data_IF_061602849692
#
_entry.id   IF_061602849692
#
_cell.length_a   1.000
_cell.length_b   1.000
_cell.length_c   1.000
_cell.angle_alpha   90.00
_cell.angle_beta   90.00
_cell.angle_gamma   90.00
#
_symmetry.space_group_name_H-M   'P 1'
#
loop_
_entity.id
_entity.type
_entity.pdbx_description
1 polymer ?
#
# COMPACT_ATOMS: atom_id res chain seq x y z
N UNK A 1 -13.47 -7.93 30.99
CA UNK A 1 -13.07 -8.33 29.52
C UNK A 1 -11.68 -8.73 29.67
N UNK A 2 -10.63 -9.83 29.40
CA UNK A 2 -9.19 -9.55 29.59
C UNK A 2 -8.40 -8.38 28.69
N UNK A 3 -7.49 -8.31 29.30
CA UNK A 3 -6.33 -6.60 28.69
C UNK A 3 -5.52 -7.58 28.42
N UNK A 4 -4.90 -7.38 27.38
CA UNK A 4 -3.36 -8.29 27.05
C UNK A 4 -2.24 -6.91 27.17
N UNK A 5 -1.26 -7.64 27.30
CA UNK A 5 -0.17 -7.16 27.03
C UNK A 5 0.90 -7.22 25.90
N UNK A 6 1.38 -6.08 25.25
CA UNK A 6 2.06 -6.24 23.91
C UNK A 6 3.20 -5.89 23.88
N UNK A 7 3.99 -6.30 22.78
CA UNK A 7 5.17 -6.18 22.75
C UNK A 7 5.22 -5.93 21.38
N UNK A 8 4.79 -4.68 20.48
CA UNK A 8 5.32 -4.70 18.75
C UNK A 8 6.90 -4.21 18.46
N UNK A 9 7.21 -5.09 17.80
CA UNK A 9 8.32 -4.87 17.23
C UNK A 9 8.52 -4.16 15.68
N UNK A 10 9.73 -3.11 15.45
CA UNK A 10 9.47 -2.13 14.38
C UNK A 10 8.08 -2.00 13.99
N UNK A 11 7.15 -0.97 15.14
CA UNK A 11 5.62 -0.69 15.59
C UNK A 11 5.27 -0.17 14.33
N UNK A 12 6.17 0.94 14.00
CA UNK A 12 5.60 2.07 12.65
C UNK A 12 4.59 3.14 13.20
N UNK A 13 3.22 3.09 12.88
CA UNK A 13 2.29 4.10 12.95
C UNK A 13 1.60 3.34 13.63
N UNK A 14 1.37 2.24 14.78
CA UNK A 14 0.98 1.79 15.29
C UNK A 14 -0.79 0.88 14.70
N UNK A 15 0.17 0.30 13.42
CA UNK A 15 -0.89 -0.56 13.06
C UNK A 15 -1.33 -1.45 13.38
N UNK A 16 -0.84 -2.65 14.36
CA UNK A 16 -0.79 -3.66 15.47
C UNK A 16 -1.91 -2.99 16.39
N UNK A 17 -1.28 -1.72 16.80
CA UNK A 17 -2.39 -1.57 18.19
C UNK A 17 -4.20 -1.29 17.63
N UNK A 18 -4.42 -0.36 16.20
CA UNK A 18 -5.30 -0.23 15.60
C UNK A 18 -5.98 -1.94 15.36
N UNK A 19 -5.66 -2.41 14.83
CA UNK A 19 -5.90 -3.91 14.64
C UNK A 19 -6.26 -4.98 15.67
N UNK A 20 -5.77 -4.30 16.79
CA UNK A 20 -6.47 -5.17 18.08
C UNK A 20 -7.27 -4.63 18.65
N UNK A 21 -7.77 -3.16 18.05
CA UNK A 21 -9.44 -2.70 18.77
C UNK A 21 -10.09 -3.23 17.77
N UNK A 22 -10.02 -3.21 16.43
CA UNK A 22 -10.99 -4.23 15.74
C UNK A 22 -11.40 -5.63 15.55
N UNK A 23 -10.45 -6.50 16.41
CA UNK A 23 -10.68 -7.70 16.95
C UNK A 23 -11.54 -7.36 17.84
N UNK A 24 -11.72 -6.56 18.59
CA UNK A 24 -12.44 -6.56 20.06
C UNK A 24 -11.15 -6.90 20.96
N UNK A 25 -10.38 -6.69 21.09
CA UNK A 25 -8.73 -7.00 21.78
C UNK A 25 -9.12 -5.77 22.74
N UNK A 26 -9.06 -5.40 23.99
CA UNK A 26 -8.34 -4.49 24.90
C UNK A 26 -6.99 -4.78 25.55
N UNK A 27 -6.10 -3.34 25.25
CA UNK A 27 -5.03 -3.47 25.48
C UNK A 27 -4.67 -3.12 27.13
N UNK A 28 -3.79 -3.69 27.81
CA UNK A 28 -3.44 -3.19 29.28
C UNK A 28 -2.35 -2.19 28.70
N UNK A 29 -1.57 -3.16 28.54
CA UNK A 29 0.08 -2.14 28.14
C UNK A 29 0.50 -2.27 26.20
N UNK A 30 0.72 -1.36 25.72
CA UNK A 30 1.15 -1.42 24.51
C UNK A 30 2.99 -0.84 24.24
N UNK A 31 3.67 -1.90 24.37
CA UNK A 31 5.25 -1.32 24.28
C UNK A 31 5.69 -1.73 22.65
N UNK A 32 6.02 -0.38 22.56
CA UNK A 32 5.87 -0.21 20.73
C UNK A 32 7.71 0.20 20.54
N UNK A 33 8.70 -0.75 19.64
CA UNK A 33 9.67 -0.52 19.65
C UNK A 33 9.97 0.12 18.00
N UNK A 34 9.71 1.44 18.03
CA UNK A 34 10.17 2.33 16.82
C UNK A 34 11.12 3.35 16.72
N UNK A 35 12.35 3.52 16.17
CA UNK A 35 13.37 4.76 15.96
C UNK A 35 12.44 6.05 15.01
N UNK A 36 11.96 5.55 13.79
CA UNK A 36 11.42 6.59 13.16
C UNK A 36 10.32 7.89 14.08
N UNK A 37 11.00 8.68 14.05
CA UNK A 37 10.11 9.88 15.02
C UNK A 37 8.79 10.61 14.48
N UNK A 38 8.54 10.58 13.00
CA UNK A 38 7.68 10.17 12.32
C UNK A 38 6.29 9.33 12.26
N UNK A 39 6.76 8.10 12.68
CA UNK A 39 5.98 6.97 13.10
C UNK A 39 5.64 7.14 14.48
N UNK A 40 6.43 7.79 15.30
CA UNK A 40 6.59 7.66 16.94
C UNK A 40 5.36 9.02 17.24
N UNK A 41 5.29 10.04 16.25
CA UNK A 41 5.00 10.71 16.58
C UNK A 41 3.06 10.67 15.48
N UNK A 42 2.66 10.20 14.80
CA UNK A 42 1.68 9.76 14.17
C UNK A 42 1.05 8.40 15.62
N UNK A 43 1.74 7.44 16.14
CA UNK A 43 1.49 6.81 17.17
C UNK A 43 0.91 7.65 18.38
N UNK A 44 1.80 8.53 19.10
CA UNK A 44 1.43 9.29 19.97
C UNK A 44 0.21 9.94 20.01
N UNK A 45 -0.54 10.37 18.73
CA UNK A 45 -1.59 11.14 18.05
C UNK A 45 -3.07 10.01 18.49
N UNK A 46 -2.77 8.73 17.90
CA UNK A 46 -3.60 8.01 17.81
C UNK A 46 -3.68 7.40 19.05
N UNK A 47 -2.54 6.83 19.64
CA UNK A 47 -2.32 5.99 20.88
C UNK A 47 -1.58 6.60 22.09
N UNK A 48 -1.99 7.71 22.69
CA UNK A 48 -1.35 8.51 23.45
C UNK A 48 -0.62 7.90 24.81
N UNK A 49 -1.26 6.41 25.35
CA UNK A 49 -0.61 5.65 26.33
C UNK A 49 0.08 4.43 25.97
N UNK A 50 0.31 4.72 24.73
CA UNK A 50 1.63 3.35 23.90
C UNK A 50 3.00 4.52 24.91
N UNK A 51 3.39 3.24 25.33
CA UNK A 51 4.57 2.96 25.79
C UNK A 51 6.16 2.41 24.82
N UNK A 52 6.38 3.91 24.65
CA UNK A 52 7.65 3.65 23.36
C UNK A 52 9.12 3.46 23.70
N UNK A 53 9.26 2.15 23.84
CA UNK A 53 10.39 1.21 23.79
C UNK A 53 11.70 2.19 23.07
N UNK A 54 11.56 2.57 21.87
CA UNK A 54 12.90 3.12 20.95
C UNK A 54 13.20 1.83 20.26
N UNK A 55 14.62 1.95 20.37
CA UNK A 55 15.28 1.05 19.42
C UNK A 55 15.16 -0.43 19.79
N UNK A 56 14.53 -1.76 19.11
CA UNK A 56 14.25 -3.25 19.63
C UNK A 56 15.31 -3.62 20.21
N UNK A 57 16.69 -3.26 19.54
CA UNK A 57 18.13 -4.29 19.80
C UNK A 57 18.26 -3.64 21.46
N UNK A 58 17.92 -2.91 22.27
CA UNK A 58 17.92 -2.47 23.37
C UNK A 58 16.82 -2.85 24.24
N UNK A 59 15.59 -3.57 24.04
CA UNK A 59 14.76 -3.99 24.92
C UNK A 59 15.48 -5.68 25.74
N UNK A 60 14.89 -5.09 26.70
CA UNK A 60 15.19 -6.62 27.43
C UNK A 60 14.08 -6.72 28.56
N UNK A 61 14.10 -7.96 29.05
CA UNK A 61 13.50 -8.23 30.72
C UNK A 61 13.75 -7.17 31.96
N UNK A 62 15.08 -6.84 31.62
CA UNK A 62 15.85 -6.27 32.78
C UNK A 62 15.19 -4.97 33.25
N UNK A 63 14.61 -3.97 31.66
CA UNK A 63 13.72 -3.07 31.58
C UNK A 63 12.74 -2.84 32.13
N UNK A 64 12.02 -3.84 33.13
CA UNK A 64 10.96 -4.02 33.53
C UNK A 64 11.05 -4.70 34.93
N UNK A 65 10.26 -4.35 35.57
CA UNK A 65 10.62 -4.97 37.16
C UNK A 65 10.22 -7.07 37.20
N UNK A 66 11.28 -7.87 37.75
CA UNK A 66 10.29 -9.28 37.74
C UNK A 66 9.25 -9.14 38.33
N UNK A 67 8.69 -8.86 39.55
CA UNK A 67 7.51 -8.83 40.10
C UNK A 67 6.64 -8.35 39.29
N UNK A 68 6.62 -7.16 38.51
CA UNK A 68 5.72 -6.70 37.51
C UNK A 68 5.63 -7.98 36.55
N UNK A 69 6.48 -8.30 36.10
CA UNK A 69 6.18 -9.16 34.46
C UNK A 69 5.86 -10.61 34.97
N UNK A 70 5.96 -11.13 36.36
CA UNK A 70 5.10 -11.68 36.86
C UNK A 70 3.71 -11.60 36.83
N UNK A 71 3.28 -10.73 37.29
CA UNK A 71 1.84 -10.36 37.41
C UNK A 71 1.20 -10.06 36.04
N UNK A 72 1.81 -9.45 35.47
CA UNK A 72 1.80 -8.87 34.03
C UNK A 72 2.76 -9.22 32.79
N UNK A 73 2.28 -10.40 32.21
CA UNK A 73 3.11 -11.16 31.49
C UNK A 73 2.90 -10.46 30.11
N UNK A 74 3.49 -10.65 29.45
CA UNK A 74 3.28 -10.13 27.55
C UNK A 74 2.94 -11.31 27.45
N UNK A 75 1.59 -11.23 26.50
CA UNK A 75 0.36 -11.81 26.23
C UNK A 75 0.41 -11.81 24.64
N UNK A 76 1.02 -11.34 24.02
CA UNK A 76 1.46 -10.79 22.50
C UNK A 76 2.47 -10.52 22.08
N UNK A 77 3.28 -10.66 20.94
CA UNK A 77 4.58 -10.44 20.61
C UNK A 77 3.92 -10.39 19.13
N UNK A 78 4.49 -9.09 18.59
CA UNK A 78 3.95 -9.07 17.10
C UNK A 78 4.97 -7.88 16.55
N UNK A 79 5.22 -8.07 14.86
CA UNK A 79 6.21 -7.17 14.24
C UNK A 79 6.00 -7.63 13.01
N UNK A 80 6.91 -6.31 12.19
CA UNK A 80 7.30 -6.97 10.98
C UNK A 80 8.77 -6.64 10.53
N UNK A 81 9.79 -7.24 10.56
CA UNK A 81 10.96 -7.04 10.41
C UNK A 81 11.21 -6.66 8.81
N UNK A 82 12.07 -5.44 9.03
CA UNK A 82 12.64 -5.30 7.45
C UNK A 82 13.17 -6.17 6.20
N UNK A 83 12.71 -6.24 5.71
CA UNK A 83 13.08 -7.33 4.81
C UNK A 83 14.31 -7.63 3.50
N UNK A 84 15.07 -6.12 3.79
CA UNK A 84 16.22 -5.73 2.73
C UNK A 84 17.06 -6.63 2.89
N UNK A 85 17.64 -7.79 4.04
CA UNK A 85 18.60 -8.82 3.81
C UNK A 85 18.15 -9.76 3.09
N UNK A 86 16.62 -10.23 3.27
CA UNK A 86 15.72 -11.58 2.52
C UNK A 86 15.11 -11.38 1.20
N UNK A 87 15.22 -9.94 0.54
CA UNK A 87 14.47 -9.79 -0.68
C UNK A 87 15.01 -10.41 -1.86
N UNK A 88 14.26 -10.72 -2.83
CA UNK A 88 15.01 -11.17 -4.40
C UNK A 88 15.65 -10.46 -4.87
N UNK A 89 15.98 -9.23 -4.62
CA UNK A 89 17.59 -8.59 -4.79
C UNK A 89 18.62 -8.59 -3.79
N UNK A 90 18.74 -8.98 -3.36
CA UNK A 90 19.66 -9.30 -2.17
C UNK A 90 20.73 -10.06 -2.68
N UNK A 91 21.98 -9.98 -2.51
CA UNK A 91 22.79 -11.05 -2.50
C UNK A 91 22.74 -11.88 -1.55
N UNK A 92 22.72 -13.17 -1.64
CA UNK A 92 23.10 -14.01 -0.71
C UNK A 92 22.67 -14.22 0.61
N UNK A 93 21.86 -14.58 1.57
CA UNK A 93 21.24 -14.69 2.78
C UNK A 93 22.93 -14.91 3.34
N UNK A 94 23.71 -13.69 4.03
CA UNK A 94 24.60 -13.62 4.72
C UNK A 94 23.89 -13.41 6.11
N UNK A 95 24.10 -14.28 7.16
CA UNK A 95 23.94 -13.84 8.56
C UNK A 95 24.71 -12.58 9.21
N UNK A 96 25.39 -12.30 8.33
CA UNK A 96 26.19 -11.26 8.62
C UNK A 96 25.64 -9.54 8.22
N UNK A 97 24.58 -9.70 7.65
CA UNK A 97 23.88 -8.61 6.90
C UNK A 97 23.73 -8.01 8.30
N UNK A 98 23.36 -6.71 8.53
CA UNK A 98 23.20 -5.90 9.87
C UNK A 98 21.44 -6.28 9.65
N UNK A 99 21.06 -5.97 8.25
CA UNK A 99 19.40 -5.87 8.04
C UNK A 99 18.48 -7.37 8.48
N UNK A 100 19.16 -8.72 8.71
CA UNK A 100 19.24 -10.04 9.26
C UNK A 100 18.92 -9.85 10.23
N UNK A 101 20.32 -9.04 10.98
CA UNK A 101 20.49 -9.38 12.29
C UNK A 101 19.16 -8.65 13.39
N UNK A 102 18.02 -8.00 12.72
CA UNK A 102 16.66 -7.05 13.20
C UNK A 102 15.64 -8.19 13.17
N UNK A 103 15.96 -9.60 11.95
CA UNK A 103 14.96 -10.53 12.76
C UNK A 103 15.09 -11.51 13.92
N UNK A 104 16.28 -11.73 14.07
CA UNK A 104 16.89 -12.29 15.52
C UNK A 104 16.46 -11.23 16.66
N UNK A 105 16.09 -10.51 16.80
CA UNK A 105 15.65 -9.71 18.22
C UNK A 105 14.55 -9.71 17.94
N UNK A 106 13.53 -10.10 17.11
CA UNK A 106 12.21 -10.23 17.34
C UNK A 106 12.25 -12.00 17.79
N UNK A 107 12.97 -13.12 17.52
CA UNK A 107 13.45 -14.27 17.69
C UNK A 107 13.76 -13.97 19.37
N UNK A 108 15.00 -13.18 19.36
CA UNK A 108 15.74 -12.99 20.84
C UNK A 108 14.23 -12.25 22.08
N UNK A 109 13.43 -11.46 21.77
CA UNK A 109 12.47 -10.95 22.85
C UNK A 109 11.22 -12.12 22.59
N UNK A 110 10.87 -13.18 21.59
CA UNK A 110 10.49 -14.13 21.44
C UNK A 110 10.55 -15.46 22.46
N UNK A 111 12.08 -15.40 22.90
CA UNK A 111 12.43 -16.71 23.95
C UNK A 111 12.72 -16.08 24.69
N UNK A 112 13.07 -14.48 24.76
CA UNK A 112 12.89 -13.99 26.48
C UNK A 112 11.77 -13.81 27.55
N UNK A 113 10.91 -13.02 26.68
CA UNK A 113 9.58 -12.80 27.70
C UNK A 113 8.31 -13.89 27.60
N UNK A 114 8.70 -15.13 26.27
CA UNK A 114 7.63 -15.95 26.25
C UNK A 114 6.17 -15.53 25.79
N UNK A 115 5.75 -14.77 24.77
CA UNK A 115 5.00 -14.20 24.76
C UNK A 115 3.51 -15.79 24.59
N UNK A 116 2.22 -15.48 24.91
CA UNK A 116 1.51 -16.75 25.13
C UNK A 116 1.16 -16.91 23.47
N UNK A 117 1.02 -15.48 22.34
CA UNK A 117 0.78 -15.64 21.87
C UNK A 117 2.12 -14.55 20.45
N UNK A 118 2.47 -15.20 19.76
CA UNK A 118 2.94 -14.45 18.90
C UNK A 118 2.59 -14.16 16.80
N UNK A 119 2.92 -13.28 16.23
CA UNK A 119 2.46 -12.89 14.76
C UNK A 119 3.65 -12.19 14.37
N UNK A 120 4.90 -12.74 13.27
CA UNK A 120 5.86 -12.44 12.43
C UNK A 120 4.98 -11.67 11.24
N UNK A 121 5.29 -10.66 10.50
CA UNK A 121 4.95 -10.15 8.74
C UNK A 121 6.09 -10.14 8.15
N UNK A 122 5.83 -11.10 6.92
CA UNK A 122 6.93 -10.35 6.04
C UNK A 122 6.49 -10.69 4.97
N UNK A 123 7.16 -9.80 3.78
CA UNK A 123 7.41 -9.96 2.36
C UNK A 123 7.55 -11.15 1.56
N UNK A 124 6.92 -12.21 0.47
CA UNK A 124 7.20 -12.85 -0.15
C UNK A 124 8.45 -13.13 -0.28
N UNK A 125 9.25 -14.62 -0.14
CA UNK A 125 10.90 -14.04 -0.16
C UNK A 125 10.94 -15.56 -0.87
N UNK A 126 12.35 -16.23 -0.90
CA UNK A 126 12.36 -17.46 -1.36
C UNK A 126 12.39 -18.40 -0.16
N UNK A 127 12.30 -19.83 -0.72
CA UNK A 127 11.83 -20.78 0.20
C UNK A 127 12.85 -20.99 1.01
N UNK A 128 14.27 -20.59 1.12
CA UNK A 128 15.25 -21.12 1.87
C UNK A 128 14.94 -20.10 2.90
N UNK A 129 14.81 -18.63 2.87
CA UNK A 129 14.58 -17.94 3.31
C UNK A 129 12.93 -17.70 4.11
N UNK A 130 12.71 -18.91 3.82
CA UNK A 130 11.09 -18.88 4.32
C UNK A 130 11.44 -19.86 5.99
N UNK A 131 12.03 -21.37 5.29
CA UNK A 131 12.54 -22.39 5.73
C UNK A 131 13.81 -21.96 7.12
N UNK A 132 14.00 -21.17 7.02
CA UNK A 132 15.36 -20.35 8.14
C UNK A 132 14.26 -20.05 8.90
N UNK A 133 12.94 -18.57 8.35
CA UNK A 133 12.00 -18.18 9.53
C UNK A 133 11.52 -19.00 10.05
N UNK A 134 10.64 -19.99 9.61
CA UNK A 134 10.01 -21.12 10.14
C UNK A 134 10.65 -22.37 11.19
N UNK A 135 12.15 -22.56 10.91
CA UNK A 135 12.90 -22.90 11.81
C UNK A 135 12.97 -22.35 13.25
N UNK A 136 12.93 -20.81 13.36
CA UNK A 136 13.07 -19.79 14.66
C UNK A 136 11.92 -19.84 14.98
N UNK A 137 10.58 -19.67 14.24
CA UNK A 137 9.81 -19.55 14.61
C UNK A 137 8.73 -20.65 15.47
N UNK A 138 8.77 -21.63 14.91
CA UNK A 138 8.28 -23.35 14.96
C UNK A 138 6.69 -23.15 14.54
N UNK A 139 7.00 -22.37 13.52
CA UNK A 139 5.72 -23.13 12.41
C UNK A 139 5.40 -22.30 11.07
N UNK A 140 5.34 -22.97 10.00
CA UNK A 140 4.99 -22.10 8.36
C UNK A 140 4.24 -21.14 8.41
N UNK A 141 5.11 -20.60 7.30
CA UNK A 141 4.12 -19.34 7.10
C UNK A 141 2.79 -19.33 6.08
N UNK A 142 1.74 -18.21 6.20
CA UNK A 142 0.27 -18.70 5.72
C UNK A 142 1.05 -17.23 4.98
N UNK A 143 0.57 -17.73 3.63
CA UNK A 143 0.28 -16.29 2.82
C UNK A 143 -1.24 -15.45 2.57
N UNK A 144 -1.38 -14.49 2.66
CA UNK A 144 -2.23 -13.42 2.85
C UNK A 144 -2.31 -12.20 1.54
N UNK A 145 -3.29 -12.51 0.69
CA UNK A 145 -3.70 -11.28 -0.11
C UNK A 145 -4.21 -10.10 0.79
N UNK A 146 -3.44 -9.19 0.79
CA UNK A 146 -4.72 -7.77 1.48
C UNK A 146 -6.12 -7.57 0.28
N UNK A 147 -6.21 -7.97 -0.67
CA UNK A 147 -6.87 -7.64 -1.80
C UNK A 147 -8.51 -8.38 -1.64
N UNK A 148 -8.28 -9.64 -0.40
CA UNK A 148 -9.56 -9.94 0.09
C UNK A 148 -9.72 -8.99 1.33
N UNK A 149 -9.50 -7.82 2.10
CA UNK A 149 -10.18 -7.02 2.58
C UNK A 149 -9.90 -5.54 2.16
N UNK A 150 -9.19 -5.70 0.98
CA UNK A 150 -8.46 -4.54 0.62
C UNK A 150 -8.80 -3.95 -0.76
N UNK A 151 -8.70 -2.97 -1.91
CA UNK A 151 -8.53 -2.42 -2.95
C UNK A 151 -7.06 -2.85 -3.24
N UNK A 152 -6.13 -3.45 -2.29
CA UNK A 152 -4.62 -3.68 -2.81
C UNK A 152 -4.11 -4.90 -2.91
N UNK A 153 -3.62 -5.40 -3.77
CA UNK A 153 -2.97 -6.87 -4.25
C UNK A 153 -1.78 -6.73 -3.39
N UNK A 154 -1.67 -6.72 -2.50
CA UNK A 154 -0.58 -7.23 -0.84
C UNK A 154 -0.45 -8.17 -0.41
N UNK A 155 0.27 -9.44 -1.08
CA UNK A 155 0.70 -10.65 -0.79
C UNK A 155 1.63 -10.35 0.40
N UNK A 156 1.84 -11.24 1.51
CA UNK A 156 2.20 -11.05 2.73
C UNK A 156 2.38 -12.59 3.25
N UNK A 157 3.70 -13.05 3.96
CA UNK A 157 3.74 -13.93 4.67
C UNK A 157 3.55 -14.05 6.38
N UNK A 158 3.07 -14.59 6.96
CA UNK A 158 2.80 -14.47 8.36
C UNK A 158 3.16 -15.92 9.20
N UNK A 159 3.76 -15.88 9.83
CA UNK A 159 4.61 -16.97 11.09
C UNK A 159 3.59 -16.53 12.57
N UNK A 160 2.69 -17.20 12.60
CA UNK A 160 1.94 -17.36 13.94
C UNK A 160 1.40 -18.56 14.50
N UNK A 161 1.48 -18.58 15.48
CA UNK A 161 0.56 -19.44 16.36
C UNK A 161 -1.08 -19.54 17.48
N UNK A 162 -1.16 -18.23 16.38
CA UNK A 162 -2.87 -17.97 16.60
C UNK A 162 -3.56 -18.88 15.86
N UNK A 163 -4.50 -19.33 16.43
CA UNK A 163 -5.08 -20.21 15.47
C UNK A 163 -6.43 -18.82 14.84
N UNK A 164 -6.41 -18.74 13.53
CA UNK A 164 -7.47 -18.13 13.02
C UNK A 164 -7.97 -18.74 11.63
N UNK A 165 -9.28 -18.17 10.92
CA UNK A 165 -9.80 -18.80 10.37
C UNK A 165 -9.31 -18.42 8.55
N UNK A 166 -9.35 -19.56 7.88
CA UNK A 166 -9.22 -19.19 6.30
C UNK A 166 -10.10 -20.36 5.63
N UNK A 167 -10.27 -19.89 4.09
CA UNK A 167 -9.84 -18.64 3.58
C UNK A 167 -10.64 -17.23 4.26
N UNK A 168 -9.82 -16.03 3.82
CA UNK A 168 -10.84 -14.64 4.29
C UNK A 168 -11.40 -14.36 3.45
N UNK A 169 -12.86 -14.01 3.87
CA UNK A 169 -14.03 -13.75 2.83
C UNK A 169 -13.01 -12.38 2.18
N UNK A 170 -13.61 -12.60 0.66
CA UNK A 170 -13.14 -11.31 -0.27
C UNK A 170 -14.25 -10.56 0.10
N UNK A 171 -14.07 -9.00 0.08
CA UNK A 171 -15.07 -7.64 0.01
C UNK A 171 -15.35 -7.62 -0.95
N UNK A 172 -15.18 -7.89 -2.30
CA UNK A 172 -14.86 -7.67 -3.65
C UNK A 172 -14.50 -5.83 -4.00
N UNK A 173 -13.50 -5.39 -3.07
CA UNK A 173 -12.85 -3.98 -3.08
C UNK A 173 -12.87 -3.59 -4.68
N UNK A 174 -12.37 -2.54 -4.97
CA UNK A 174 -11.72 -2.03 -6.01
C UNK A 174 -11.14 -0.98 -5.93
N UNK A 175 -10.41 -0.42 -6.53
CA UNK A 175 -9.57 1.72 -6.68
C UNK A 175 -10.61 2.36 -6.44
N UNK A 176 -11.93 1.74 -7.05
CA UNK A 176 -12.79 2.82 -7.02
C UNK A 176 -13.35 3.60 -6.16
N UNK A 177 -13.70 2.11 -4.58
CA UNK A 177 -14.71 2.19 -3.59
C UNK A 177 -13.74 2.86 -3.11
N UNK A 178 -12.30 3.22 -2.68
CA UNK A 178 -11.58 3.90 -1.72
C UNK A 178 -11.19 5.59 -2.73
N UNK A 179 -11.15 5.65 -3.83
CA UNK A 179 -10.75 7.05 -4.41
C UNK A 179 -11.95 8.05 -3.75
N UNK A 180 -11.06 9.31 -3.63
CA UNK A 180 -11.77 10.65 -3.01
C UNK A 180 -12.27 11.09 -4.22
N UNK A 181 -13.64 11.64 -3.69
CA UNK A 181 -14.45 12.71 -4.84
C UNK A 181 -13.31 13.83 -5.65
N UNK A 182 -13.21 13.96 -6.58
CA UNK A 182 -11.97 15.02 -7.68
C UNK A 182 -12.70 16.35 -7.07
N UNK A 183 -13.45 16.77 -6.30
CA UNK A 183 -13.55 18.16 -6.36
C UNK A 183 -12.80 18.53 -4.54
N UNK A 184 -12.34 17.53 -4.15
CA UNK A 184 -11.45 17.34 -2.87
C UNK A 184 -9.31 16.53 -3.28
N UNK A 185 -9.46 16.73 -4.48
CA UNK A 185 -8.29 16.37 -4.88
C UNK A 185 -7.35 18.17 -5.45
N UNK A 186 -6.45 17.96 -4.28
CA UNK A 186 -5.53 18.94 -4.68
C UNK A 186 -4.92 19.03 -5.63
N UNK A 187 -4.54 20.64 -6.45
CA UNK A 187 -4.40 20.62 -7.43
C UNK A 187 -2.76 19.82 -7.58
N UNK A 188 -2.06 19.76 -6.57
CA UNK A 188 -0.66 19.17 -6.38
C UNK A 188 -0.84 17.55 -7.29
N UNK A 189 -1.84 16.97 -6.95
CA UNK A 189 -2.37 15.97 -7.25
C UNK A 189 -2.44 15.64 -9.06
N UNK A 190 -3.09 16.37 -9.53
CA UNK A 190 -3.39 16.76 -10.71
C UNK A 190 -3.08 17.64 -11.76
N UNK A 191 -1.61 18.28 -11.56
CA UNK A 191 -0.51 18.88 -11.66
C UNK A 191 0.12 18.68 -13.03
N UNK A 192 0.35 18.61 -14.18
CA UNK A 192 1.21 18.08 -15.14
C UNK A 192 0.35 17.99 -16.24
N UNK A 193 1.42 17.21 -17.40
CA UNK A 193 1.15 16.81 -18.59
C UNK A 193 0.78 15.41 -17.91
N UNK A 194 -0.69 14.79 -17.48
CA UNK A 194 -0.83 13.85 -17.07
C UNK A 194 -1.32 12.53 -18.30
N UNK A 195 -0.93 13.30 -19.48
CA UNK A 195 -1.35 11.65 -20.45
C UNK A 195 -0.65 10.42 -20.32
N UNK A 196 -1.46 10.02 -20.39
CA UNK A 196 -0.98 8.14 -20.80
C UNK A 196 -1.06 8.05 -22.15
N UNK A 197 0.96 7.79 -22.02
CA UNK A 197 1.28 7.37 -23.42
C UNK A 197 1.06 5.64 -23.45
N UNK A 198 1.05 4.85 -24.51
CA UNK A 198 1.13 3.99 -25.08
C UNK A 198 -0.23 3.16 -24.19
N UNK A 199 -0.87 3.68 -24.48
CA UNK A 199 -2.47 3.26 -23.93
C UNK A 199 -3.18 1.66 -24.46
N UNK A 200 -2.95 0.99 -23.30
CA UNK A 200 -3.37 -0.37 -23.67
C UNK A 200 -4.91 -0.62 -23.64
N UNK A 201 -5.68 0.18 -24.32
CA UNK A 201 -7.28 -0.14 -24.48
C UNK A 201 -7.41 -1.33 -24.98
N UNK A 202 -8.14 -2.11 -24.51
CA UNK A 202 -8.70 -3.49 -24.86
C UNK A 202 -7.68 -4.46 -24.67
N UNK A 203 -7.34 -5.71 -25.22
CA UNK A 203 -7.06 -6.93 -24.94
C UNK A 203 -5.57 -6.89 -24.76
N UNK A 204 -4.53 -6.00 -24.76
CA UNK A 204 -2.90 -6.11 -25.36
C UNK A 204 -2.39 -5.27 -24.70
N UNK A 205 -0.94 -5.92 -23.33
CA UNK A 205 -0.01 -5.01 -22.97
C UNK A 205 0.59 -3.92 -23.63
N UNK A 206 1.04 -4.36 -25.11
CA UNK A 206 1.81 -3.78 -25.98
C UNK A 206 1.43 -4.14 -27.54
N UNK A 207 0.82 -2.79 -28.13
CA UNK A 207 0.20 -2.86 -29.30
C UNK A 207 0.80 -3.20 -30.71
N UNK A 208 2.30 -3.42 -30.34
CA UNK A 208 3.51 -3.64 -31.40
C UNK A 208 3.70 -5.31 -31.14
N UNK A 209 3.19 -5.68 -29.92
CA UNK A 209 3.48 -7.13 -29.82
C UNK A 209 2.37 -8.37 -29.59
N UNK A 210 1.75 -8.69 -31.00
CA UNK A 210 0.73 -9.90 -30.92
C UNK A 210 1.56 -11.49 -29.76
N UNK A 211 1.58 -11.36 -29.49
CA UNK A 211 1.86 -12.76 -28.72
C UNK A 211 0.71 -12.59 -27.41
N UNK A 212 0.67 -14.36 -27.09
CA UNK A 212 -0.72 -14.30 -26.05
C UNK A 212 0.08 -13.98 -24.65
N UNK A 213 1.04 -14.00 -24.21
CA UNK A 213 1.53 -13.29 -23.21
C UNK A 213 1.26 -12.40 -22.87
N UNK A 214 1.33 -11.00 -24.26
CA UNK A 214 1.12 -9.62 -24.00
C UNK A 214 -0.52 -9.36 -23.88
N UNK A 215 -1.06 -10.11 -23.76
CA UNK A 215 -2.89 -9.97 -23.89
C UNK A 215 -3.16 -10.23 -22.43
N UNK A 216 -4.23 -9.05 -21.87
CA UNK A 216 -5.12 -8.72 -20.76
C UNK A 216 -6.33 -9.84 -21.05
N UNK A 217 -6.57 -10.49 -20.28
CA UNK A 217 -7.80 -10.91 -20.53
C UNK A 217 -8.85 -10.59 -19.69
N UNK A 218 -10.37 -10.65 -20.00
CA UNK A 218 -11.08 -9.69 -19.54
C UNK A 218 -11.86 -11.14 -18.67
N UNK A 219 -11.40 -10.74 -17.52
CA UNK A 219 -11.94 -11.72 -15.82
C UNK A 219 -13.55 -12.09 -16.49
N UNK A 220 -14.50 -11.63 -16.56
CA UNK A 220 -15.93 -11.73 -17.38
C UNK A 220 -16.16 -12.92 -18.63
N UNK A 221 -14.79 -13.30 -18.80
CA UNK A 221 -14.82 -13.94 -20.23
C UNK A 221 -14.06 -14.75 -19.98
N UNK A 222 -14.03 -15.95 -20.65
CA UNK A 222 -12.98 -17.34 -20.72
C UNK A 222 -12.07 -17.43 -20.98
N UNK A 223 -10.71 -17.63 -20.18
CA UNK A 223 -9.35 -18.15 -20.17
C UNK A 223 -9.30 -18.15 -21.25
N UNK A 224 -8.23 -18.14 -22.20
CA UNK A 224 -7.39 -19.14 -23.52
C UNK A 224 -6.78 -20.09 -22.33
N UNK A 225 -6.77 -21.17 -23.53
CA UNK A 225 -6.11 -22.57 -23.46
C UNK A 225 -4.15 -21.97 -22.22
N UNK A 226 -4.49 -22.27 -21.05
CA UNK A 226 -3.08 -22.17 -20.43
C UNK A 226 -1.97 -23.10 -21.14
N UNK A 227 -1.00 -22.42 -21.53
CA UNK A 227 0.12 -22.82 -22.63
C UNK A 227 1.21 -23.05 -21.05
N UNK A 228 1.90 -23.97 -21.01
CA UNK A 228 3.47 -24.24 -20.13
C UNK A 228 4.20 -23.27 -20.50
N UNK A 229 4.51 -22.59 -19.95
CA UNK A 229 5.46 -21.01 -20.31
C UNK A 229 6.96 -21.70 -19.83
N UNK A 230 7.55 -21.93 -20.79
CA UNK A 230 8.94 -22.33 -20.82
C UNK A 230 10.24 -21.48 -20.48
N UNK A 231 9.43 -20.00 -20.77
CA UNK A 231 10.61 -18.75 -20.60
C UNK A 231 10.07 -17.40 -20.26
N UNK A 232 9.98 -17.68 -18.66
CA UNK A 232 9.56 -16.77 -17.55
C UNK A 232 8.57 -15.52 -17.76
N UNK A 233 7.49 -15.73 -18.71
CA UNK A 233 6.27 -15.03 -18.52
C UNK A 233 5.07 -16.13 -18.67
N UNK A 234 4.62 -16.58 -16.98
CA UNK A 234 3.52 -17.42 -17.14
C UNK A 234 2.42 -16.24 -17.33
N UNK A 235 1.56 -16.76 -17.91
CA UNK A 235 -0.18 -16.51 -18.30
C UNK A 235 -0.22 -15.83 -16.93
N UNK A 236 -0.23 -14.97 -16.55
CA UNK A 236 -0.50 -14.43 -15.10
C UNK A 236 -1.81 -13.87 -15.26
N UNK A 237 -2.62 -14.56 -14.81
CA UNK A 237 -4.50 -14.01 -14.47
C UNK A 237 -3.66 -13.01 -13.68
N UNK A 238 -3.88 -11.60 -13.77
CA UNK A 238 -3.86 -10.78 -12.94
C UNK A 238 -4.90 -10.33 -11.96
N UNK A 239 -5.06 -11.76 -10.99
CA UNK A 239 -6.42 -11.19 -10.24
C UNK A 239 -5.69 -9.71 -9.23
N UNK A 240 -6.58 -8.66 -9.84
CA UNK A 240 -6.23 -7.37 -8.96
C UNK A 240 -5.86 -6.33 -9.35
N UNK A 241 -4.68 -6.46 -10.14
CA UNK A 241 -4.37 -5.06 -11.12
C UNK A 241 -4.28 -5.24 -12.39
N UNK A 242 -5.00 -4.54 -13.10
CA UNK A 242 -5.26 -3.74 -14.38
C UNK A 242 -4.65 -2.73 -15.01
N UNK A 243 -3.23 -3.08 -15.34
CA UNK A 243 -2.54 -1.59 -15.91
C UNK A 243 -3.09 -1.45 -17.35
N UNK A 244 -3.50 -0.15 -17.56
CA UNK A 244 -4.19 0.10 -18.59
C UNK A 244 -3.59 1.52 -19.33
N UNK A 245 -1.87 1.79 -19.37
CA UNK A 245 -1.23 2.27 -19.60
C UNK A 245 -0.13 2.81 -18.73
N UNK A 246 0.57 3.69 -19.28
CA UNK A 246 1.98 4.16 -18.86
C UNK A 246 2.11 5.97 -19.00
N UNK A 247 2.74 6.48 -17.72
CA UNK A 247 3.11 7.99 -17.74
C UNK A 247 3.93 8.23 -18.58
N UNK A 248 4.16 9.69 -18.71
CA UNK A 248 5.13 9.97 -19.61
C UNK A 248 6.24 10.91 -18.57
N UNK A 249 6.86 9.88 -17.78
CA UNK A 249 7.66 9.87 -17.15
C UNK A 249 8.88 8.99 -17.37
N UNK A 250 10.50 10.41 -16.74
CA UNK A 250 11.37 9.27 -16.93
C UNK A 250 11.67 8.40 -15.40
N UNK A 251 12.57 7.18 -16.00
CA UNK A 251 12.82 6.11 -15.25
C UNK A 251 12.58 4.72 -15.34
N UNK A 252 12.38 4.15 -14.60
CA UNK A 252 12.00 2.46 -14.49
C UNK A 252 10.57 1.98 -14.95
N UNK A 253 10.48 1.31 -16.12
CA UNK A 253 8.73 0.94 -16.30
C UNK A 253 7.69 0.75 -15.37
N UNK A 254 8.11 0.20 -14.03
CA UNK A 254 7.97 0.08 -12.88
C UNK A 254 6.92 1.28 -12.39
N UNK A 255 7.68 2.80 -12.69
CA UNK A 255 7.51 3.77 -12.28
C UNK A 255 6.40 4.71 -13.27
N UNK A 256 6.14 4.08 -14.14
CA UNK A 256 5.51 4.27 -15.17
C UNK A 256 3.92 3.99 -15.78
N UNK A 257 3.83 2.76 -14.86
CA UNK A 257 2.49 1.79 -14.95
C UNK A 257 1.12 2.97 -14.65
N UNK A 258 0.26 2.72 -15.06
CA UNK A 258 -0.99 3.42 -14.71
C UNK A 258 -2.04 2.62 -14.41
N UNK A 259 -3.03 2.08 -13.43
CA UNK A 259 -4.16 0.78 -13.26
C UNK A 259 -5.16 1.67 -13.46
N UNK A 260 -6.23 0.71 -14.00
CA UNK A 260 -7.84 0.60 -13.92
C UNK A 260 -8.43 1.21 -12.76
N UNK A 261 -9.08 1.86 -12.43
CA UNK A 261 -10.08 2.67 -11.67
C UNK A 261 -11.42 1.16 -11.12
N UNK A 262 -11.22 0.09 -11.85
CA UNK A 262 -12.39 -0.84 -11.86
C UNK A 262 -11.62 -2.05 -11.36
N UNK A 263 -10.42 -2.28 -10.62
CA UNK A 263 -9.33 -3.45 -10.52
C UNK A 263 -8.93 -2.60 -8.85
N UNK A 264 -7.69 -3.89 -8.71
CA UNK A 264 -6.97 -3.91 -7.62
C UNK A 264 -5.84 -3.03 -7.81
N UNK A 265 -5.55 -2.22 -6.66
CA UNK A 265 -4.40 -1.57 -6.58
C UNK A 265 -2.78 -2.46 -6.53
N UNK A 266 -2.11 -1.85 -7.24
CA UNK A 266 -0.60 -3.05 -6.59
C UNK A 266 -0.55 -2.56 -5.53
N UNK A 267 0.79 -3.18 -4.73
CA UNK A 267 1.23 -3.25 -3.09
C UNK A 267 1.77 -1.64 -3.24
N UNK A 268 1.20 -0.64 -2.54
CA UNK A 268 1.66 0.62 -2.27
C UNK A 268 2.87 0.41 -1.48
N UNK A 269 4.12 1.19 -1.98
CA UNK A 269 5.50 1.20 -1.72
C UNK A 269 5.38 2.17 -0.37
N UNK A 270 6.72 2.20 0.11
CA UNK A 270 7.42 3.64 0.56
C UNK A 270 7.60 4.62 -0.09
N UNK A 271 6.83 5.15 -0.76
CA UNK A 271 6.75 6.50 -1.57
C UNK A 271 7.95 7.52 -1.00
N UNK A 272 9.03 7.10 -1.10
CA UNK A 272 10.20 8.17 -0.73
C UNK A 272 10.92 8.97 -2.17
N UNK A 273 9.82 9.31 -2.84
CA UNK A 273 10.36 10.30 -4.11
C UNK A 273 10.24 9.73 -5.38
N UNK A 274 10.55 10.09 -6.30
CA UNK A 274 10.93 9.49 -7.49
C UNK A 274 9.90 8.53 -7.84
N UNK A 275 8.39 9.31 -8.33
CA UNK A 275 7.61 9.11 -9.01
C UNK A 275 6.91 7.85 -8.93
N UNK A 276 6.88 6.98 -7.48
CA UNK A 276 6.84 5.60 -6.73
C UNK A 276 5.36 5.72 -6.55
N UNK A 277 4.47 6.71 -6.24
CA UNK A 277 2.68 6.70 -5.77
C UNK A 277 2.46 5.79 -6.93
N UNK A 278 1.52 5.01 -6.70
CA UNK A 278 0.27 3.95 -7.60
C UNK A 278 -0.11 5.23 -8.12
N UNK A 279 -0.28 4.93 -9.57
CA UNK A 279 -1.04 6.16 -10.86
C UNK A 279 -2.78 5.64 -10.88
N UNK A 280 -3.57 6.07 -11.37
CA UNK A 280 -4.77 5.32 -11.75
C UNK A 280 -4.89 6.22 -13.46
N UNK A 281 -5.66 6.01 -14.01
CA UNK A 281 -6.21 6.47 -15.59
C UNK A 281 -7.76 7.52 -14.86
N UNK A 282 -7.76 8.49 -15.03
CA UNK A 282 -9.08 9.41 -15.70
C UNK A 282 -9.72 9.83 -17.32
N UNK A 283 -10.43 10.10 -17.16
CA UNK A 283 -10.77 10.65 -18.66
C UNK A 283 -11.06 12.10 -18.29
N UNK A 284 -10.63 12.81 -19.55
CA UNK A 284 -10.64 14.70 -19.16
C UNK A 284 -11.08 14.99 -20.58
N UNK A 285 -10.86 16.88 -20.61
CA UNK A 285 -11.06 17.16 -21.80
C UNK A 285 -10.27 18.00 -21.62
N UNK A 286 -9.14 18.38 -23.07
CA UNK A 286 -7.95 19.88 -23.07
C UNK A 286 -8.70 20.84 -23.69
N UNK A 287 -9.00 21.98 -23.04
CA UNK A 287 -9.15 22.99 -23.32
C UNK A 287 -8.32 24.27 -22.28
N UNK A 288 -8.32 25.12 -23.84
CA UNK A 288 -7.37 26.17 -24.01
C UNK A 288 -7.88 27.19 -23.18
N UNK A 289 -7.21 27.77 -21.97
CA UNK A 289 -7.38 28.41 -20.92
C UNK A 289 -6.75 30.15 -20.70
N UNK A 290 -6.83 30.77 -20.55
CA UNK A 290 -6.00 32.13 -20.53
C UNK A 290 -6.11 31.90 -18.48
N UNK A 291 -5.15 32.31 -17.87
CA UNK A 291 -5.21 32.14 -16.77
C UNK A 291 -4.31 33.33 -16.24
N UNK A 292 -4.90 34.15 -14.88
CA UNK A 292 -4.03 35.05 -14.56
C UNK A 292 -2.84 34.83 -13.92
N UNK A 293 -1.39 35.26 -13.90
CA UNK A 293 -0.58 34.27 -13.36
C UNK A 293 -0.54 34.63 -11.12
N UNK A 294 -1.09 36.08 -11.56
CA UNK A 294 -0.95 36.49 -10.34
C UNK A 294 -2.29 36.26 -9.50
N UNK A 295 -3.62 35.84 -9.76
CA UNK A 295 -4.41 35.89 -9.77
C UNK A 295 -4.81 34.00 -8.94
N UNK A 296 -4.30 33.11 -10.40
CA UNK A 296 -4.25 31.89 -10.40
C UNK A 296 -6.04 31.88 -11.17
N UNK A 297 -6.45 32.59 -11.01
CA UNK A 297 -8.15 32.28 -11.62
C UNK A 297 -8.00 33.09 -13.31
N UNK A 298 -9.22 32.16 -14.15
CA UNK A 298 -9.82 32.27 -15.30
C UNK A 298 -9.40 33.47 -15.83
N UNK A 299 -8.71 34.23 -16.77
CA UNK A 299 -8.96 35.34 -17.95
C UNK A 299 -9.04 35.78 -19.11
N UNK A 300 -9.92 35.35 -19.03
CA UNK A 300 -10.31 34.24 -20.82
C UNK A 300 -10.37 36.10 -21.74
N UNK A 301 -10.51 36.94 -20.80
CA UNK A 301 -11.10 38.53 -21.95
C UNK A 301 -9.68 39.17 -22.16
N UNK A 302 -8.71 38.75 -21.12
CA UNK A 302 -7.35 39.67 -20.96
C UNK A 302 -6.35 39.37 -22.51
N UNK A 303 -6.05 40.43 -23.15
CA UNK A 303 -5.16 40.25 -24.48
C UNK A 303 -3.91 39.59 -24.33
N UNK A 304 -3.20 39.78 -23.31
CA UNK A 304 -1.65 39.88 -22.91
C UNK A 304 -1.59 38.80 -22.31
N UNK A 305 -2.62 37.55 -21.74
CA UNK A 305 -2.37 36.67 -21.06
C UNK A 305 -2.60 35.28 -22.61
N UNK A 306 -1.60 34.51 -23.08
CA UNK A 306 -1.73 33.73 -23.68
C UNK A 306 -2.29 32.46 -23.30
N UNK A 307 -3.10 31.80 -23.61
CA UNK A 307 -4.04 30.47 -23.55
C UNK A 307 -2.80 29.49 -23.52
N UNK A 308 -3.51 29.17 -22.47
CA UNK A 308 -2.43 27.54 -22.28
C UNK A 308 -3.28 26.44 -22.60
N UNK A 309 -3.28 25.28 -23.14
CA UNK A 309 -3.82 24.22 -23.07
C UNK A 309 -3.99 23.56 -21.75
N UNK A 310 -5.31 23.55 -20.80
CA UNK A 310 -5.23 22.45 -19.53
C UNK A 310 -6.64 21.10 -19.72
N UNK A 311 -5.97 20.32 -19.05
CA UNK A 311 -7.01 19.41 -18.91
C UNK A 311 -8.12 20.13 -18.05
N UNK A 312 -9.71 20.17 -18.37
CA UNK A 312 -10.79 20.13 -17.14
C UNK A 312 -11.09 18.90 -17.38
N UNK A 313 -11.68 18.18 -16.24
CA UNK A 313 -12.09 16.98 -15.93
C UNK A 313 -12.92 16.99 -15.49
N UNK A 314 -14.67 16.65 -16.37
CA UNK A 314 -15.86 16.49 -15.99
C UNK A 314 -16.30 15.22 -14.71
N UNK A 315 -16.83 15.21 -13.78
CA UNK A 315 -17.28 14.44 -13.01
C UNK A 315 -18.24 13.76 -13.07
N UNK A 316 -19.07 13.97 -14.44
CA UNK A 316 -20.61 13.46 -15.32
C UNK A 316 -20.29 12.80 -16.39
N UNK A 317 -19.25 12.36 -16.48
CA UNK A 317 -18.71 11.50 -18.08
C UNK A 317 -19.22 12.19 -19.64
N UNK A 318 -19.74 14.03 -19.24
CA UNK A 318 -20.62 14.65 -20.45
C UNK A 318 -19.62 15.22 -21.01
N UNK A 319 -19.75 15.55 -22.18
CA UNK A 319 -19.18 16.44 -22.93
C UNK A 319 -19.63 18.17 -22.42
N UNK A 320 -18.96 19.32 -22.80
CA UNK A 320 -19.64 20.28 -22.55
C UNK A 320 -20.56 20.54 -23.55
N UNK A 321 -21.57 21.67 -23.84
CA UNK A 321 -22.12 21.79 -24.61
C UNK A 321 -21.37 22.19 -26.07
N UNK A 322 -21.80 21.72 -26.94
CA UNK A 322 -21.32 22.32 -28.38
C UNK A 322 -21.39 23.59 -29.04
N UNK A 323 -20.22 24.26 -28.91
CA UNK A 323 -20.88 25.71 -29.20
C UNK A 323 -20.77 25.93 -30.75
N UNK A 324 -20.65 26.77 -31.44
CA UNK A 324 -20.64 27.35 -32.80
C UNK A 324 -18.86 27.90 -33.26
N UNK A 325 -18.37 27.96 -31.83
CA UNK A 325 -16.94 27.96 -31.88
C UNK A 325 -15.66 26.58 -31.83
N UNK A 326 -15.97 26.11 -33.13
CA UNK A 326 -14.86 24.95 -33.45
C UNK A 326 -13.25 24.88 -32.48
N UNK A 327 -12.99 25.87 -32.11
CA UNK A 327 -11.83 25.80 -30.90
C UNK A 327 -12.37 25.37 -29.99
N UNK A 328 -13.24 25.06 -29.10
CA UNK A 328 -13.79 24.99 -27.20
C UNK A 328 -14.02 23.86 -27.58
N UNK A 329 -14.28 22.96 -28.40
CA UNK A 329 -15.06 21.44 -29.06
C UNK A 329 -13.65 20.20 -29.21
N UNK A 330 -13.08 20.08 -28.47
CA UNK A 330 -12.31 19.18 -28.47
C UNK A 330 -12.51 17.95 -28.45
N UNK A 331 -13.29 16.94 -29.13
CA UNK A 331 -13.45 15.67 -29.21
C UNK A 331 -12.35 15.20 -28.52
N UNK A 332 -12.49 14.74 -27.33
CA UNK A 332 -11.42 13.62 -26.25
C UNK A 332 -11.68 12.67 -27.53
N UNK A 333 -10.86 12.35 -28.61
CA UNK A 333 -10.69 11.36 -29.11
C UNK A 333 -10.28 9.79 -27.56
N UNK A 334 -11.09 8.90 -28.16
CA UNK A 334 -10.95 8.01 -27.09
C UNK A 334 -9.72 7.40 -26.64
N UNK A 335 -8.71 8.04 -27.44
CA UNK A 335 -7.16 7.50 -27.67
C UNK A 335 -6.64 8.08 -26.35
N UNK A 336 -6.25 8.72 -25.90
CA UNK A 336 -6.04 10.26 -25.14
C UNK A 336 -7.02 10.17 -23.16
N UNK A 337 -6.23 9.04 -22.74
CA UNK A 337 -6.37 8.68 -21.54
C UNK A 337 -5.08 9.69 -20.46
N UNK A 338 -5.32 10.18 -19.13
CA UNK A 338 -4.73 10.95 -18.24
C UNK A 338 -4.86 9.98 -16.72
N UNK A 339 -3.75 10.33 -16.22
CA UNK A 339 -3.93 9.31 -15.17
C UNK A 339 -3.56 10.48 -14.28
N UNK A 340 -3.59 10.89 -12.28
CA UNK A 340 -3.20 11.08 -11.74
C UNK A 340 -2.29 9.55 -10.43
N UNK A 341 -2.13 10.77 -9.89
CA UNK A 341 -1.51 9.69 -8.18
C UNK A 341 -2.45 9.43 -7.50
N UNK A 342 -2.46 8.40 -6.64
CA UNK A 342 -3.26 8.38 -5.33
C UNK A 342 -2.40 9.61 -4.25
N UNK A 343 -3.66 10.18 -3.78
CA UNK A 343 -3.48 10.38 -2.26
C UNK A 343 -3.06 9.93 -0.89
N UNK A 344 -2.42 10.23 -0.03
CA UNK A 344 -2.12 9.99 1.10
C UNK A 344 -3.30 8.94 1.85
N UNK A 345 -4.56 10.02 1.99
CA UNK A 345 -5.44 9.41 2.08
C UNK A 345 -6.16 8.17 1.70
N UNK A 346 -6.38 8.26 0.08
CA UNK A 346 -6.32 7.14 -0.93
C UNK A 346 -5.08 5.50 -0.47
N UNK A 347 -4.56 5.98 0.00
CA UNK A 347 -2.99 4.65 0.69
C UNK A 347 -3.72 4.62 1.69
N UNK A 348 -4.08 5.46 2.73
CA UNK A 348 -4.52 4.80 3.64
C UNK A 348 -5.52 3.69 3.83
N UNK A 349 -6.94 4.43 2.95
CA UNK A 349 -8.13 3.56 2.62
C UNK A 349 -7.40 2.14 2.08
N UNK A 350 -6.56 1.80 1.17
CA UNK A 350 -5.54 0.97 1.07
C UNK A 350 -5.22 0.23 1.98
N UNK A 351 -4.49 0.79 2.96
CA UNK A 351 -4.14 -0.14 4.18
C UNK A 351 -5.21 -0.46 4.92
N UNK A 352 -6.41 -0.17 5.05
CA UNK A 352 -7.63 -0.02 5.51
C UNK A 352 -7.01 0.58 6.99
N UNK A 353 -6.44 1.95 7.13
CA UNK A 353 -6.60 2.50 7.76
C UNK A 353 -7.74 3.44 7.92
N UNK A 354 -8.07 4.12 9.33
CA UNK A 354 -8.91 5.36 9.60
C UNK A 354 -8.72 6.99 8.50
N UNK A 355 -9.29 7.17 7.91
CA UNK A 355 -8.68 8.20 6.94
C UNK A 355 -8.25 9.26 7.90
N UNK A 356 -7.06 10.30 7.37
CA UNK A 356 -6.41 10.91 7.83
C UNK A 356 -5.47 10.77 8.80
N UNK A 357 -5.06 9.13 9.48
CA UNK A 357 -4.98 8.54 10.23
C UNK A 357 -3.42 9.09 10.33
N UNK A 358 -2.31 9.24 9.19
CA UNK A 358 -1.31 9.94 9.30
C UNK A 358 -1.21 11.73 8.61
N UNK A 359 -2.07 12.11 9.09
CA UNK A 359 -1.99 13.95 8.78
C UNK A 359 -1.47 14.36 9.80
N UNK A 360 -0.68 14.28 10.73
CA UNK A 360 0.10 14.93 11.52
C UNK A 360 1.35 14.95 10.89
N UNK A 361 1.89 14.40 9.87
CA UNK A 361 2.97 14.38 9.14
C UNK A 361 3.15 14.76 8.30
N UNK A 362 4.34 15.06 7.16
CA UNK A 362 4.04 15.54 5.85
C UNK A 362 3.65 14.55 5.16
N UNK A 363 2.97 14.98 3.60
CA UNK A 363 2.68 13.40 2.94
C UNK A 363 3.50 12.87 2.81
N UNK A 364 5.09 13.15 2.45
CA UNK A 364 6.39 12.04 2.36
C UNK A 364 6.47 11.47 3.59
N UNK A 365 6.58 11.41 4.91
CA UNK A 365 6.66 11.00 5.37
C UNK A 365 5.08 10.31 5.76
N UNK A 366 3.98 10.04 5.12
CA UNK A 366 3.04 9.70 5.18
C UNK A 366 2.91 8.56 4.51
N UNK A 367 2.86 8.68 2.65
CA UNK A 367 3.61 7.65 1.72
C UNK A 367 4.41 6.93 2.08
N UNK A 368 5.32 7.29 3.04
CA UNK A 368 6.87 5.99 3.68
C UNK A 368 5.91 5.02 4.92
N UNK A 369 5.05 5.81 5.79
CA UNK A 369 4.61 4.80 6.75
C UNK A 369 3.63 3.98 6.12
N UNK A 370 3.04 4.33 5.32
CA UNK A 370 1.35 3.68 4.96
C UNK A 370 2.02 2.31 4.02
N UNK A 371 3.05 3.01 3.17
CA UNK A 371 3.89 1.74 2.16
C UNK A 371 4.68 0.69 3.18
N UNK A 372 4.96 1.32 4.40
CA UNK A 372 5.60 0.26 5.61
C UNK A 372 4.76 -0.38 6.60
N UNK A 373 3.86 0.31 6.65
CA UNK A 373 2.50 -0.31 7.16
C UNK A 373 2.04 -1.62 6.75
N UNK A 374 0.64 -2.35 7.93
CA UNK A 374 0.42 -3.38 7.59
C UNK A 374 -0.96 -2.75 6.76
N UNK A 375 -1.63 -4.15 6.50
CA UNK A 375 -3.05 -3.73 5.91
C UNK A 375 -3.91 -4.20 7.34
N UNK A 376 -4.65 -3.51 7.92
CA UNK A 376 -5.67 -3.54 9.27
C UNK A 376 -6.10 -4.93 9.47
N UNK A 377 -6.95 -4.53 8.41
CA UNK A 377 -8.08 -6.10 8.84
C UNK A 377 -7.57 -6.92 8.35
N UNK A 378 -6.19 -7.13 7.57
CA UNK A 378 -5.75 -8.52 7.92
C UNK A 378 -4.99 -8.88 9.43
N UNK A 379 -3.98 -7.95 9.69
CA UNK A 379 -3.88 -8.15 10.69
C UNK A 379 -5.39 -8.71 12.09
N UNK A 380 -6.26 -7.84 12.30
CA UNK A 380 -7.37 -7.70 12.92
C UNK A 380 -8.09 -9.58 12.56
N UNK A 381 -7.44 -9.94 11.20
CA UNK A 381 -8.84 -11.10 11.22
C UNK A 381 -7.90 -12.24 11.76
N UNK A 382 -6.13 -11.89 11.95
CA UNK A 382 -5.68 -13.27 12.18
C UNK A 382 -5.90 -12.83 13.68
N UNK A 383 -5.75 -11.69 14.53
CA UNK A 383 -5.45 -11.54 16.20
C UNK A 383 -7.54 -11.93 16.54
N UNK A 384 -8.03 -12.03 15.29
CA UNK A 384 -9.79 -12.82 16.44
C UNK A 384 -9.88 -14.05 16.84
N UNK A 385 -8.66 -15.00 16.23
CA UNK A 385 -8.24 -16.02 17.13
C UNK A 385 -7.64 -16.24 18.38
N UNK A 386 -7.36 -15.09 18.87
CA UNK A 386 -6.78 -14.91 20.61
C UNK A 386 -7.94 -15.06 21.51
N UNK A 387 -7.70 -16.07 22.39
CA UNK A 387 -8.81 -16.29 23.34
C UNK A 387 -8.74 -16.12 24.68
#
# INVERSE_FOLDING_TARGET
MKKYNVISCFDGSSCGQLAMGRAGLSVNNYYACEIDKYAMQVTRENFPDTLQLGDVTRVTSEMFREEYLKENPIDLLMGGSPCQGFSFAGKNLNFDDPRSKLFFEFVRIKEEFKPKYFLLENVKMKKESQDIISKYMGVEPIEINSSLVSAQNRKRLYWTNIPFDMPIEDKGLVLRDILEPEENIEPKYLAGNNLIINYRGGNQLNPNYKSQANTIHDKSKKSPCVCAGTHGYAIGYVEGCVQVGEANLNGHDILKRVYSVDAKSPTVNACTGGNREPKIMRAGSIINRKINPLTGKRDDYNPNIKAKARIEVRADDKTGCLTTVQKDNVVVHEEQRYWRKLTPLECERLQTLPDNYTDSVSNTQRYKMIGNGWTVDVIAHILKGIK
#
